data_IF_082877236160
#
_entry.id   IF_082877236160
#
_cell.length_a   1.000
_cell.length_b   1.000
_cell.length_c   1.000
_cell.angle_alpha   90.00
_cell.angle_beta   90.00
_cell.angle_gamma   90.00
#
_symmetry.space_group_name_H-M   'P 1'
#
loop_
_entity.id
_entity.type
_entity.pdbx_description
1 polymer ?
#
# COMPACT_ATOMS: atom_id res chain seq x y z
N UNK A 1 22.89 -9.30 15.18
CA UNK A 1 22.71 -9.54 16.37
C UNK A 1 23.32 -10.29 17.52
N UNK A 2 23.65 -12.03 17.04
CA UNK A 2 24.63 -12.33 18.15
C UNK A 2 26.09 -11.20 18.09
N UNK A 3 26.75 -11.24 17.14
CA UNK A 3 27.96 -10.71 17.54
C UNK A 3 27.66 -8.60 18.24
N UNK A 4 26.78 -8.64 18.30
CA UNK A 4 26.18 -7.41 18.78
C UNK A 4 26.33 -7.48 20.48
N UNK A 5 25.59 -8.81 20.61
CA UNK A 5 25.51 -9.04 21.66
C UNK A 5 27.00 -9.55 22.61
N UNK A 6 27.58 -10.49 21.54
CA UNK A 6 28.46 -10.53 22.58
C UNK A 6 29.73 -9.84 22.68
N UNK A 7 30.56 -9.19 21.52
CA UNK A 7 31.33 -8.40 21.37
C UNK A 7 30.73 -6.92 21.16
N UNK A 8 29.62 -6.13 20.86
CA UNK A 8 29.63 -5.38 20.30
C UNK A 8 29.31 -4.28 22.31
N UNK A 9 29.55 -3.01 21.73
CA UNK A 9 29.67 -2.06 22.77
C UNK A 9 27.96 -1.71 23.34
N UNK A 10 27.83 -0.71 24.73
CA UNK A 10 26.58 -0.74 25.42
C UNK A 10 25.64 -0.21 24.10
N UNK A 11 25.93 0.66 23.16
CA UNK A 11 24.86 1.04 22.22
C UNK A 11 24.54 -0.03 21.14
N UNK A 12 25.39 -0.97 20.84
CA UNK A 12 24.89 -2.09 20.06
C UNK A 12 24.22 -3.16 21.23
N UNK A 13 24.56 -2.85 22.62
CA UNK A 13 23.43 -4.05 22.89
C UNK A 13 22.02 -3.15 23.35
N UNK A 14 21.90 -2.01 23.88
CA UNK A 14 20.80 -1.14 23.77
C UNK A 14 19.68 -1.46 22.32
N UNK A 15 20.45 -1.41 21.43
CA UNK A 15 19.86 -1.37 20.13
C UNK A 15 19.16 -3.07 19.80
N UNK A 16 20.17 -3.72 20.58
CA UNK A 16 19.49 -5.22 20.40
C UNK A 16 18.54 -5.40 21.63
N UNK A 17 18.40 -4.82 22.45
CA UNK A 17 17.54 -4.99 23.85
C UNK A 17 16.43 -4.27 23.42
N UNK A 18 16.20 -2.99 22.46
CA UNK A 18 15.37 -1.75 21.96
C UNK A 18 14.38 -3.14 21.12
N UNK A 19 15.11 -3.34 19.70
CA UNK A 19 14.59 -4.62 18.87
C UNK A 19 13.83 -5.53 19.48
N UNK A 20 13.73 -5.92 20.83
CA UNK A 20 13.58 -7.26 21.33
C UNK A 20 12.50 -6.51 21.97
N UNK A 21 12.51 -5.55 22.72
CA UNK A 21 11.58 -4.91 23.81
C UNK A 21 10.18 -4.68 22.17
N UNK A 22 10.85 -4.32 21.45
CA UNK A 22 9.60 -3.96 20.20
C UNK A 22 9.25 -5.30 19.52
N UNK A 23 9.73 -6.09 19.60
CA UNK A 23 9.02 -7.47 19.52
C UNK A 23 8.25 -7.69 20.21
N UNK A 24 8.41 -7.80 21.62
CA UNK A 24 7.23 -8.30 22.39
C UNK A 24 6.46 -7.63 22.68
N UNK A 25 6.32 -5.96 22.93
CA UNK A 25 5.34 -4.94 22.83
C UNK A 25 4.80 -5.36 21.73
N UNK A 26 5.28 -5.69 20.14
CA UNK A 26 4.25 -6.09 19.31
C UNK A 26 3.38 -7.01 19.19
N UNK A 27 3.58 -8.10 20.08
CA UNK A 27 3.18 -8.99 20.19
C UNK A 27 1.95 -9.14 21.82
N UNK A 28 2.43 -8.26 22.47
CA UNK A 28 1.58 -8.42 23.72
C UNK A 28 0.69 -7.15 23.43
N UNK A 29 0.32 -6.30 22.96
CA UNK A 29 -0.42 -5.18 22.76
C UNK A 29 -1.33 -5.47 21.96
N UNK A 30 -2.68 -5.30 21.90
CA UNK A 30 -3.77 -5.68 21.87
C UNK A 30 -3.93 -4.46 20.84
N UNK A 31 -3.71 -3.50 20.88
CA UNK A 31 -4.09 -2.13 20.44
C UNK A 31 -2.65 -1.91 19.38
N UNK A 32 -1.86 -2.98 19.01
CA UNK A 32 -0.67 -2.93 18.33
C UNK A 32 -1.34 -2.61 16.76
N UNK A 33 -0.88 -1.31 15.84
CA UNK A 33 -0.96 -1.28 14.98
C UNK A 33 0.41 -1.34 13.74
N UNK A 34 -0.25 -1.14 12.15
CA UNK A 34 1.68 -1.09 11.44
C UNK A 34 2.46 -0.19 12.13
N UNK A 35 2.00 1.19 12.53
CA UNK A 35 2.61 2.14 13.08
C UNK A 35 3.74 2.02 13.95
N UNK A 36 3.10 0.88 14.79
CA UNK A 36 4.10 0.11 15.84
C UNK A 36 5.30 -0.37 15.26
N UNK A 37 5.59 -0.41 14.05
CA UNK A 37 6.22 -1.66 13.74
C UNK A 37 7.88 -0.82 13.64
N UNK A 38 7.60 0.60 13.75
CA UNK A 38 8.58 1.78 13.63
C UNK A 38 9.08 1.46 15.02
N UNK A 39 8.82 0.52 16.46
CA UNK A 39 9.75 0.50 17.22
C UNK A 39 10.40 -0.70 17.09
N UNK A 40 10.49 -1.06 16.06
CA UNK A 40 10.98 -2.97 15.50
C UNK A 40 12.10 -2.00 14.15
N UNK A 41 11.76 -1.32 13.58
CA UNK A 41 12.28 -1.10 12.28
C UNK A 41 13.61 -0.19 12.49
N UNK A 42 13.40 0.49 13.38
CA UNK A 42 14.24 2.02 13.59
C UNK A 42 15.57 0.96 14.67
N UNK A 43 16.08 0.61 15.42
CA UNK A 43 16.96 -0.36 15.58
C UNK A 43 17.59 -1.01 15.39
N UNK A 44 16.75 -1.80 14.35
CA UNK A 44 16.84 -2.96 12.90
C UNK A 44 18.25 -2.03 12.21
N UNK A 45 17.53 -1.08 11.60
CA UNK A 45 18.02 0.15 10.69
C UNK A 45 19.15 0.19 10.90
N UNK A 46 19.64 0.81 12.51
CA UNK A 46 20.55 1.22 12.52
C UNK A 46 21.71 0.30 12.90
N UNK A 47 21.33 -1.00 13.43
CA UNK A 47 22.26 -2.22 13.56
C UNK A 47 22.51 -2.69 12.13
N UNK A 48 22.12 -2.89 11.03
CA UNK A 48 22.44 -2.94 9.94
C UNK A 48 23.51 -1.71 9.24
N UNK A 49 23.25 -0.47 9.47
CA UNK A 49 24.02 0.35 9.08
C UNK A 49 25.68 0.50 9.77
N UNK A 50 25.44 0.16 11.11
CA UNK A 50 26.63 -0.37 11.98
C UNK A 50 27.52 -1.81 11.76
N UNK A 51 26.75 -2.51 10.98
CA UNK A 51 26.75 -3.70 10.44
C UNK A 51 28.24 -3.36 9.24
N UNK A 52 27.35 -2.61 8.13
CA UNK A 52 28.11 -2.52 6.71
C UNK A 52 28.76 -1.28 6.90
N UNK A 53 28.82 -0.05 8.07
CA UNK A 53 30.15 0.54 8.28
C UNK A 53 31.17 -0.66 8.49
N UNK A 54 30.88 -1.10 9.60
CA UNK A 54 32.24 -1.99 10.27
C UNK A 54 32.54 -3.02 9.06
N UNK A 55 31.57 -3.90 8.10
CA UNK A 55 32.49 -3.86 6.75
C UNK A 55 32.68 -3.60 6.22
N UNK A 56 32.85 -2.86 5.65
CA UNK A 56 33.25 -1.61 4.58
C UNK A 56 34.97 -0.96 5.38
N UNK A 57 35.25 -0.42 6.82
CA UNK A 57 36.00 -0.44 7.55
C UNK A 57 37.02 -1.30 7.45
N UNK A 58 36.51 -2.50 8.02
CA UNK A 58 37.71 -3.75 8.69
C UNK A 58 38.36 -4.21 7.21
N UNK A 59 37.69 -3.62 5.63
CA UNK A 59 38.35 -4.21 4.60
C UNK A 59 39.85 -2.98 4.30
N UNK A 60 40.13 -2.18 5.13
CA UNK A 60 41.42 -1.83 4.74
C UNK A 60 42.78 -2.51 5.60
N UNK A 61 42.05 -3.26 6.48
CA UNK A 61 43.23 -3.83 7.21
C UNK A 61 43.02 -5.62 6.23
N UNK A 62 42.46 -5.84 5.34
CA UNK A 62 42.46 -6.95 4.60
C UNK A 62 43.34 -6.75 3.39
N UNK A 63 43.54 -5.52 2.86
CA UNK A 63 44.29 -5.53 2.04
C UNK A 63 45.12 -5.98 0.79
N UNK A 64 45.65 -6.95 1.92
CA UNK A 64 47.19 -7.63 1.22
C UNK A 64 46.80 -8.84 0.39
N UNK A 65 45.28 -9.40 0.55
CA UNK A 65 45.27 -10.39 -0.25
C UNK A 65 44.12 -10.70 -0.94
N UNK A 66 43.00 -10.07 -1.19
CA UNK A 66 42.20 -9.72 -1.86
C UNK A 66 41.84 -7.96 -3.15
N UNK A 67 41.94 -8.52 -4.02
CA UNK A 67 41.84 -6.66 -5.08
C UNK A 67 40.68 -5.81 -4.69
N UNK A 68 41.10 -5.03 -4.06
CA UNK A 68 40.02 -4.20 -3.42
C UNK A 68 38.93 -3.92 -4.54
N UNK A 69 38.68 -4.12 -5.42
CA UNK A 69 37.54 -4.20 -6.26
C UNK A 69 37.09 -5.48 -6.03
N UNK A 70 37.16 -6.66 -5.80
CA UNK A 70 36.76 -8.14 -5.59
C UNK A 70 35.28 -7.94 -5.11
N UNK A 71 34.94 -7.12 -4.18
CA UNK A 71 33.88 -7.15 -3.05
C UNK A 71 32.74 -6.71 -3.66
N UNK A 72 32.70 -5.19 -4.07
CA UNK A 72 32.16 -4.12 -4.66
C UNK A 72 31.35 -4.77 -5.96
N UNK A 73 32.59 -5.56 -6.63
CA UNK A 73 32.55 -6.16 -7.84
C UNK A 73 30.92 -7.24 -7.80
N UNK A 74 31.35 -8.27 -7.07
CA UNK A 74 30.28 -8.66 -6.47
C UNK A 74 28.78 -8.44 -6.28
N UNK A 75 29.22 -7.42 -5.22
CA UNK A 75 27.88 -6.69 -4.69
C UNK A 75 27.48 -6.18 -5.60
N UNK A 76 27.93 -5.28 -7.02
CA UNK A 76 27.29 -5.20 -8.02
C UNK A 76 26.34 -5.89 -8.53
N UNK A 77 27.24 -6.99 -8.87
CA UNK A 77 26.74 -8.32 -9.94
C UNK A 77 25.73 -8.85 -8.85
N UNK A 78 25.36 -8.72 -7.88
CA UNK A 78 24.31 -9.51 -6.76
C UNK A 78 23.43 -8.61 -7.16
N UNK A 79 23.43 -7.48 -6.92
CA UNK A 79 22.73 -6.03 -6.78
C UNK A 79 21.77 -6.66 -8.55
N UNK A 80 22.51 -6.41 -9.24
CA UNK A 80 22.36 -6.57 -10.84
C UNK A 80 20.97 -7.86 -10.94
N UNK A 81 21.62 -8.86 -10.80
CA UNK A 81 20.79 -10.36 -10.67
C UNK A 81 19.38 -9.87 -9.62
N UNK A 82 19.61 -9.41 -8.12
CA UNK A 82 18.22 -9.11 -7.95
C UNK A 82 17.45 -8.25 -8.51
N UNK A 83 17.61 -7.61 -9.20
CA UNK A 83 16.69 -6.38 -9.73
C UNK A 83 16.20 -7.28 -11.17
N UNK A 84 17.00 -7.93 -12.04
CA UNK A 84 16.66 -8.84 -12.74
C UNK A 84 15.41 -9.84 -12.39
N UNK A 85 15.66 -10.38 -10.77
CA UNK A 85 14.64 -11.48 -10.02
C UNK A 85 13.81 -10.45 -9.81
N UNK A 86 13.53 -9.16 -9.45
CA UNK A 86 12.14 -8.60 -8.93
C UNK A 86 11.48 -8.01 -9.94
N UNK A 87 12.25 -7.42 -11.38
CA UNK A 87 11.47 -7.23 -12.42
C UNK A 87 11.09 -8.88 -13.34
N UNK A 88 11.79 -9.76 -13.40
CA UNK A 88 11.03 -11.04 -13.42
C UNK A 88 9.43 -11.70 -12.90
N UNK A 89 9.43 -11.46 -10.94
CA UNK A 89 8.70 -11.72 -10.47
C UNK A 89 7.36 -10.78 -10.50
N UNK A 90 7.79 -9.16 -10.70
CA UNK A 90 6.67 -8.32 -11.04
C UNK A 90 5.90 -8.92 -12.33
N UNK A 91 6.59 -8.67 -13.48
CA UNK A 91 5.96 -9.18 -14.57
C UNK A 91 5.27 -10.51 -14.62
N UNK A 92 5.82 -11.81 -14.08
CA UNK A 92 5.26 -12.95 -13.64
C UNK A 92 4.09 -12.58 -12.79
N UNK A 93 4.08 -12.05 -12.14
CA UNK A 93 2.88 -11.65 -10.74
C UNK A 93 1.81 -11.40 -12.00
N UNK A 94 1.90 -10.37 -12.73
CA UNK A 94 1.14 -8.95 -13.60
C UNK A 94 0.52 -10.36 -14.45
N UNK A 95 1.07 -11.07 -15.14
CA UNK A 95 0.51 -12.22 -16.15
C UNK A 95 -0.51 -12.90 -15.06
N UNK A 96 0.50 -13.61 -14.19
CA UNK A 96 -0.48 -14.35 -13.22
C UNK A 96 -1.89 -13.80 -12.44
N UNK A 97 -2.13 -12.57 -12.15
CA UNK A 97 -3.46 -11.87 -11.35
C UNK A 97 -3.57 -11.65 -12.49
N UNK A 98 -3.85 -11.12 -13.84
CA UNK A 98 -4.68 -10.15 -14.80
C UNK A 98 -4.84 -11.33 -16.11
N UNK A 99 -3.94 -12.01 -16.58
CA UNK A 99 -4.08 -12.89 -17.74
C UNK A 99 -4.98 -14.21 -17.34
N UNK A 100 -4.68 -14.69 -15.94
CA UNK A 100 -5.83 -15.58 -15.64
C UNK A 100 -7.05 -15.45 -15.34
N UNK A 101 -7.95 -16.39 -16.20
CA UNK A 101 -9.58 -16.69 -16.25
C UNK A 101 -9.78 -17.06 -14.79
N UNK A 102 -8.77 -17.60 -14.14
CA UNK A 102 -9.23 -18.78 -12.96
C UNK A 102 -9.51 -17.56 -11.52
N UNK A 103 -11.18 -18.31 -11.30
CA UNK A 103 -11.79 -18.03 -10.06
C UNK A 103 -10.94 -18.95 -9.10
N UNK A 104 -9.66 -19.20 -9.09
CA UNK A 104 -8.97 -20.13 -8.09
C UNK A 104 -9.18 -19.57 -6.92
N UNK A 105 -10.20 -19.99 -5.84
CA UNK A 105 -10.37 -19.71 -4.40
C UNK A 105 -9.42 -20.95 -3.52
N UNK A 106 -9.09 -21.24 -4.15
CA UNK A 106 -7.80 -22.25 -3.30
C UNK A 106 -5.94 -21.91 -4.38
N UNK A 107 -5.09 -21.45 -3.17
CA UNK A 107 -3.78 -21.60 -3.64
C UNK A 107 -3.14 -22.88 -3.51
N UNK A 108 -3.61 -23.91 -3.39
CA UNK A 108 -3.05 -25.32 -3.40
C UNK A 108 -3.75 -26.19 -4.51
N UNK A 109 -4.83 -25.88 -4.93
CA UNK A 109 -5.24 -26.35 -6.43
C UNK A 109 -4.72 -25.34 -7.54
N UNK A 110 -3.87 -24.28 -7.16
CA UNK A 110 -3.84 -23.49 -7.89
C UNK A 110 -2.18 -23.81 -8.53
N UNK A 111 -1.35 -24.02 -6.93
CA UNK A 111 0.39 -24.43 -7.15
C UNK A 111 0.00 -26.05 -7.86
N UNK A 112 -0.46 -26.62 -7.45
CA UNK A 112 -0.97 -28.07 -8.22
C UNK A 112 -0.96 -28.00 -9.79
N UNK A 113 -2.16 -27.21 -9.67
CA UNK A 113 -2.51 -27.24 -11.19
C UNK A 113 -0.78 -26.46 -12.46
N UNK A 114 -0.57 -25.55 -11.42
CA UNK A 114 1.01 -24.53 -12.58
C UNK A 114 2.39 -25.89 -11.98
N UNK A 115 2.10 -26.77 -11.34
CA UNK A 115 3.26 -27.34 -11.16
C UNK A 115 3.05 -28.78 -12.19
N UNK A 116 1.82 -28.91 -12.16
CA UNK A 116 1.15 -30.55 -12.82
C UNK A 116 1.46 -30.22 -14.34
N UNK A 117 1.58 -28.85 -14.72
CA UNK A 117 1.35 -28.03 -16.30
C UNK A 117 2.65 -28.08 -16.91
N UNK A 118 3.83 -27.99 -15.92
CA UNK A 118 5.17 -28.51 -15.51
C UNK A 118 5.67 -29.90 -16.24
N UNK A 119 5.10 -30.89 -15.38
CA UNK A 119 5.48 -32.06 -15.37
C UNK A 119 5.09 -32.73 -16.65
N UNK A 120 3.63 -32.58 -16.70
CA UNK A 120 2.86 -33.50 -17.95
C UNK A 120 2.68 -32.59 -19.34
N UNK A 121 2.96 -33.21 -19.93
CA UNK A 121 2.89 -32.40 -21.50
C UNK A 121 1.95 -33.94 -22.17
N UNK A 122 0.53 -33.57 -21.33
CA UNK A 122 -0.44 -34.40 -20.91
C UNK A 122 -1.60 -34.00 -22.13
N UNK A 123 -1.97 -35.00 -23.11
CA UNK A 123 -2.54 -34.44 -24.08
C UNK A 123 -4.30 -34.25 -23.28
N UNK A 124 -4.87 -35.06 -22.27
CA UNK A 124 -5.87 -34.39 -21.74
C UNK A 124 -5.96 -32.43 -21.03
N UNK A 125 -4.45 -32.19 -20.54
CA UNK A 125 -4.74 -30.92 -20.16
C UNK A 125 -4.57 -30.01 -21.71
N UNK A 126 -4.21 -30.51 -22.50
CA UNK A 126 -3.47 -29.46 -23.71
C UNK A 126 -5.47 -29.51 -23.93
N UNK A 127 -6.08 -30.83 -24.07
CA UNK A 127 -7.82 -31.44 -24.54
C UNK A 127 -8.47 -30.50 -23.58
N UNK A 128 -8.93 -29.62 -22.95
CA UNK A 128 -9.22 -29.59 -21.96
C UNK A 128 -8.84 -27.98 -21.97
N UNK A 129 -7.97 -27.76 -22.60
CA UNK A 129 -7.50 -26.40 -22.27
C UNK A 129 -8.02 -25.68 -24.09
N UNK A 130 -7.98 -26.76 -24.70
CA UNK A 130 -8.12 -26.54 -26.42
C UNK A 130 -9.47 -26.55 -26.86
N UNK A 131 -10.41 -26.85 -25.88
CA UNK A 131 -11.71 -26.86 -25.97
C UNK A 131 -12.73 -25.38 -25.18
N UNK A 132 -11.94 -25.34 -24.35
CA UNK A 132 -12.10 -23.65 -23.92
C UNK A 132 -11.35 -22.24 -24.74
N UNK A 133 -10.23 -23.08 -25.58
CA UNK A 133 -9.66 -21.98 -26.50
C UNK A 133 -10.67 -21.52 -27.77
N UNK A 134 -11.33 -23.18 -28.25
CA UNK A 134 -12.38 -22.63 -29.41
C UNK A 134 -13.20 -20.93 -29.02
N UNK A 135 -13.76 -21.00 -27.75
CA UNK A 135 -14.31 -20.03 -27.23
C UNK A 135 -13.49 -18.21 -27.44
N UNK A 136 -12.06 -17.97 -27.45
CA UNK A 136 -11.51 -16.88 -27.27
C UNK A 136 -10.03 -17.51 -26.99
N UNK A 137 -9.40 -18.39 -26.02
CA UNK A 137 -8.56 -18.79 -25.53
C UNK A 137 -6.99 -19.24 -25.75
N UNK A 138 -6.87 -18.47 -27.24
CA UNK A 138 -5.83 -18.01 -28.16
C UNK A 138 -4.71 -17.20 -26.96
N UNK A 139 -5.53 -17.23 -25.67
CA UNK A 139 -4.80 -15.96 -24.93
C UNK A 139 -4.10 -16.53 -23.99
N UNK A 140 -4.68 -18.14 -23.26
CA UNK A 140 -4.49 -18.69 -22.20
C UNK A 140 -3.06 -19.76 -22.74
N UNK A 141 -2.76 -20.28 -23.60
CA UNK A 141 -1.15 -21.07 -24.36
C UNK A 141 -0.83 -19.77 -24.01
N UNK A 142 -0.39 -19.11 -24.54
CA UNK A 142 0.58 -17.75 -24.28
C UNK A 142 0.72 -17.03 -23.25
N UNK A 143 -0.35 -17.21 -22.34
CA UNK A 143 -0.10 -16.96 -20.55
C UNK A 143 0.79 -17.98 -19.93
N UNK A 144 -0.04 -19.00 -19.98
CA UNK A 144 0.80 -20.11 -19.28
C UNK A 144 2.27 -20.50 -19.60
N UNK A 145 2.63 -20.14 -21.06
CA UNK A 145 4.05 -20.25 -21.92
C UNK A 145 4.75 -19.42 -21.33
N UNK A 146 4.23 -17.92 -21.02
CA UNK A 146 4.55 -17.09 -20.80
C UNK A 146 5.53 -17.30 -19.08
N UNK A 147 4.02 -17.47 -18.17
CA UNK A 147 4.54 -17.83 -16.91
C UNK A 147 5.79 -18.57 -16.25
N UNK A 148 5.75 -20.47 -17.32
CA UNK A 148 6.64 -20.75 -17.23
C UNK A 148 8.26 -20.17 -17.47
N UNK A 149 8.55 -19.95 -18.74
CA UNK A 149 9.63 -19.26 -19.41
C UNK A 149 9.90 -18.13 -17.79
N UNK A 150 9.11 -17.07 -17.32
CA UNK A 150 9.45 -16.35 -16.27
C UNK A 150 9.89 -17.01 -14.94
N UNK A 151 9.22 -18.18 -14.72
CA UNK A 151 10.06 -19.25 -14.07
C UNK A 151 11.44 -19.86 -14.43
N UNK A 152 11.61 -20.17 -15.55
CA UNK A 152 12.34 -20.75 -15.94
C UNK A 152 13.88 -19.20 -15.77
N UNK A 153 13.32 -18.69 -16.33
CA UNK A 153 14.31 -17.29 -16.55
C UNK A 153 14.83 -16.74 -14.66
N UNK A 154 13.72 -16.70 -13.86
CA UNK A 154 14.11 -16.30 -12.46
C UNK A 154 14.78 -17.51 -11.62
N UNK A 155 14.66 -18.96 -12.38
CA UNK A 155 15.37 -20.30 -11.70
C UNK A 155 16.99 -20.19 -11.90
N UNK A 156 17.13 -19.52 -13.60
CA UNK A 156 17.93 -19.32 -14.22
C UNK A 156 19.49 -18.54 -13.50
N UNK A 157 18.75 -16.99 -13.37
CA UNK A 157 19.27 -15.69 -12.45
C UNK A 157 19.49 -16.60 -11.36
N UNK A 158 18.84 -17.20 -10.35
CA UNK A 158 19.54 -18.06 -8.89
C UNK A 158 20.21 -18.21 -9.19
N UNK A 159 19.95 -19.33 -9.97
CA UNK A 159 21.68 -20.45 -10.83
C UNK A 159 22.99 -19.40 -10.65
N UNK A 160 22.70 -18.96 -11.49
CA UNK A 160 23.81 -17.69 -11.82
C UNK A 160 24.04 -17.00 -10.78
N UNK A 161 23.29 -16.37 -9.87
CA UNK A 161 23.76 -15.76 -8.52
C UNK A 161 24.58 -16.51 -7.31
N UNK A 162 24.05 -18.10 -7.30
CA UNK A 162 24.76 -19.22 -6.48
C UNK A 162 25.75 -19.38 -7.35
N UNK A 163 26.30 -19.48 -8.56
CA UNK A 163 27.57 -19.87 -9.30
C UNK A 163 28.68 -18.36 -9.02
N UNK A 164 27.85 -17.39 -9.31
CA UNK A 164 28.96 -16.38 -8.45
C UNK A 164 29.47 -15.78 -7.23
N UNK A 165 28.90 -16.55 -6.41
CA UNK A 165 28.84 -16.68 -5.01
C UNK A 165 29.86 -17.98 -5.08
N UNK A 166 29.51 -18.51 -5.50
CA UNK A 166 30.57 -19.80 -5.37
C UNK A 166 31.92 -19.52 -5.99
N UNK A 167 31.60 -18.67 -7.11
CA UNK A 167 32.87 -17.97 -7.76
C UNK A 167 33.72 -16.98 -7.12
N UNK A 168 33.10 -15.98 -6.47
CA UNK A 168 33.57 -15.08 -5.66
C UNK A 168 34.22 -15.93 -4.52
N UNK A 169 33.63 -16.74 -3.66
CA UNK A 169 34.09 -17.47 -2.26
C UNK A 169 35.75 -18.50 -3.22
N UNK A 170 35.94 -18.95 -4.23
CA UNK A 170 36.94 -19.65 -4.86
C UNK A 170 38.20 -18.94 -5.51
N UNK A 171 38.06 -17.70 -5.86
CA UNK A 171 38.86 -16.73 -6.54
C UNK A 171 39.17 -15.90 -5.47
N UNK A 172 38.39 -15.59 -4.61
CA UNK A 172 38.93 -14.63 -3.57
C UNK A 172 39.15 -14.72 -2.58
N UNK A 173 37.84 -15.23 -1.54
CA UNK A 173 37.44 -16.03 -0.48
C UNK A 173 36.36 -16.00 0.01
N UNK A 174 35.90 -17.22 0.55
CA UNK A 174 34.50 -17.01 1.51
C UNK A 174 33.90 -15.79 2.19
N UNK A 175 34.71 -14.96 2.98
CA UNK A 175 34.45 -14.06 3.82
C UNK A 175 34.06 -12.60 2.39
N UNK A 176 34.79 -12.52 1.05
CA UNK A 176 34.95 -11.72 0.63
C UNK A 176 33.34 -12.26 -0.26
N UNK A 177 32.75 -12.94 -0.80
CA UNK A 177 31.91 -14.07 -0.89
C UNK A 177 30.16 -13.24 -0.36
N UNK A 178 30.60 -13.46 0.89
CA UNK A 178 29.51 -13.48 1.95
C UNK A 178 29.09 -12.36 2.09
N UNK A 179 30.26 -11.26 2.20
CA UNK A 179 30.47 -9.82 2.16
C UNK A 179 29.48 -9.10 1.01
N UNK A 180 30.13 -9.75 -0.35
CA UNK A 180 29.66 -8.94 -1.45
C UNK A 180 28.25 -9.13 -1.81
N UNK A 181 27.66 -10.80 -1.19
CA UNK A 181 26.51 -11.37 -1.70
C UNK A 181 25.85 -10.27 -1.09
N UNK A 182 25.93 -10.00 0.56
CA UNK A 182 25.00 -9.65 1.70
C UNK A 182 24.64 -7.97 1.21
N UNK A 183 26.02 -7.27 0.65
CA UNK A 183 25.82 -6.11 0.41
C UNK A 183 24.93 -5.50 -1.06
N UNK A 184 25.02 -6.54 -1.76
CA UNK A 184 24.48 -6.50 -2.72
C UNK A 184 23.03 -6.55 -2.80
N UNK A 185 22.42 -7.94 -1.66
CA UNK A 185 20.87 -8.11 -1.32
C UNK A 185 20.71 -7.34 -0.42
N UNK A 186 21.04 -6.36 0.51
CA UNK A 186 20.52 -5.38 0.85
C UNK A 186 20.54 -4.08 0.30
N UNK A 187 21.57 -3.87 -0.47
CA UNK A 187 21.25 -3.24 -2.07
C UNK A 187 20.01 -2.48 -2.28
N UNK A 188 19.79 -4.31 -3.10
CA UNK A 188 18.31 -4.21 -3.27
C UNK A 188 17.48 -4.15 -2.57
N UNK A 189 16.77 -4.52 -1.28
CA UNK A 189 16.23 -4.72 -0.45
C UNK A 189 15.75 -2.55 -0.36
N UNK A 190 17.04 -1.97 -0.11
CA UNK A 190 16.74 -0.72 -0.16
C UNK A 190 16.09 -0.36 -1.39
N UNK A 191 16.55 -0.40 -2.50
CA UNK A 191 16.14 -0.11 -3.65
C UNK A 191 14.68 -0.32 -3.38
N UNK A 192 14.04 -1.75 -3.37
CA UNK A 192 12.85 -1.87 -3.40
C UNK A 192 11.82 -1.04 -2.24
N UNK A 193 12.46 -1.22 -0.99
CA UNK A 193 11.59 -0.58 0.24
C UNK A 193 11.65 1.31 -0.56
N UNK A 194 12.70 1.67 -1.33
CA UNK A 194 12.21 2.89 -1.04
C UNK A 194 11.19 3.14 -2.62
N UNK A 195 11.23 2.10 -3.70
CA UNK A 195 10.82 2.41 -4.60
C UNK A 195 8.86 1.94 -4.18
N UNK A 196 8.89 0.96 -2.74
CA UNK A 196 7.77 0.65 -2.05
C UNK A 196 6.96 1.90 -0.78
N UNK A 197 8.36 2.70 -0.26
CA UNK A 197 7.73 3.82 -0.04
C UNK A 197 7.78 4.80 -0.24
N UNK A 198 8.09 5.39 -1.05
CA UNK A 198 8.04 6.14 -2.27
C UNK A 198 7.01 6.61 -3.03
N UNK A 199 6.00 5.06 -3.75
CA UNK A 199 4.86 4.76 -3.90
C UNK A 199 3.67 4.81 -2.90
N UNK A 200 3.72 4.84 -1.63
CA UNK A 200 2.67 4.97 -0.78
C UNK A 200 2.95 5.56 0.16
N UNK A 201 4.43 6.84 0.06
CA UNK A 201 4.20 8.07 0.42
C UNK A 201 3.82 9.39 -0.69
N UNK A 202 3.86 9.40 -1.93
CA UNK A 202 3.72 10.00 -2.93
C UNK A 202 2.69 9.69 -3.56
N UNK A 203 2.26 8.67 -4.06
CA UNK A 203 1.39 8.29 -4.57
C UNK A 203 -0.16 7.68 -4.06
N UNK A 204 -0.08 7.11 -2.91
CA UNK A 204 -0.91 6.27 -2.22
C UNK A 204 -0.99 7.12 -0.91
N UNK A 205 -0.67 8.30 -1.01
CA UNK A 205 -0.97 9.38 0.49
C UNK A 205 -2.18 9.66 0.91
N UNK A 206 -3.21 9.15 -0.14
CA UNK A 206 -4.66 9.65 0.42
C UNK A 206 -5.62 7.77 0.47
N UNK A 207 -4.60 6.40 0.01
CA UNK A 207 -4.93 5.29 -0.09
C UNK A 207 -5.46 4.81 1.06
N UNK A 208 -7.17 4.74 1.35
CA UNK A 208 -7.52 4.24 2.32
C UNK A 208 -6.77 2.62 2.57
N UNK A 209 -6.14 2.06 1.21
CA UNK A 209 -5.89 0.46 1.97
C UNK A 209 -4.60 0.43 2.13
N UNK A 210 -3.74 1.91 2.17
CA UNK A 210 -2.27 1.41 3.11
C UNK A 210 -2.81 0.98 4.53
N UNK A 211 -1.92 0.83 5.12
CA UNK A 211 -1.55 -0.10 6.42
C UNK A 211 -1.85 1.04 7.47
N UNK A 212 -1.01 2.28 7.07
CA UNK A 212 -0.98 3.15 7.91
C UNK A 212 -1.80 4.02 8.25
N UNK A 213 -3.70 4.47 7.29
CA UNK A 213 -3.94 4.67 7.73
C UNK A 213 -5.27 3.63 8.33
N UNK A 214 -5.77 4.21 9.48
CA UNK A 214 -6.39 3.45 10.80
C UNK A 214 -8.05 3.56 10.21
N UNK A 215 -8.01 4.83 9.66
CA UNK A 215 -9.63 5.51 9.91
C UNK A 215 -9.16 6.99 8.63
N UNK A 216 -9.47 6.50 7.61
CA UNK A 216 -8.67 7.35 6.36
C UNK A 216 -10.01 7.94 6.09
N UNK A 217 -9.77 9.92 6.26
CA UNK A 217 -10.17 10.52 5.60
C UNK A 217 -10.32 10.78 3.86
N UNK A 218 -11.41 10.78 3.38
CA UNK A 218 -11.42 10.56 2.43
C UNK A 218 -11.49 12.07 1.40
N UNK A 219 -11.03 12.57 0.15
CA UNK A 219 -11.11 13.49 -0.37
C UNK A 219 -11.96 14.30 -0.62
N UNK A 220 -13.28 14.09 -0.48
CA UNK A 220 -14.56 14.20 -0.14
C UNK A 220 -15.03 15.56 0.82
N UNK A 221 -13.96 15.43 1.70
CA UNK A 221 -13.65 16.13 2.62
C UNK A 221 -12.75 17.55 2.66
N UNK A 222 -12.12 17.38 1.57
CA UNK A 222 -11.87 18.47 1.05
C UNK A 222 -12.64 19.02 -0.19
N UNK A 223 -13.33 18.23 -0.94
CA UNK A 223 -13.70 19.08 -1.69
C UNK A 223 -15.36 19.78 -1.57
N UNK A 224 -15.75 19.24 0.27
CA UNK A 224 -16.15 20.05 0.92
C UNK A 224 -16.14 21.38 1.56
N UNK A 225 -14.48 21.02 2.09
CA UNK A 225 -14.20 22.92 2.27
C UNK A 225 -13.99 23.56 0.57
N UNK A 226 -14.13 23.24 0.25
CA UNK A 226 -14.05 23.91 -1.39
C UNK A 226 -15.37 24.09 -1.99
N UNK A 227 -16.16 23.71 -1.86
CA UNK A 227 -18.07 24.07 -1.63
C UNK A 227 -18.31 24.77 -0.73
N UNK A 228 -17.89 24.77 0.56
CA UNK A 228 -18.58 25.35 1.52
C UNK A 228 -18.06 27.14 1.55
N UNK A 229 -16.80 27.31 1.14
CA UNK A 229 -15.89 28.39 0.42
C UNK A 229 -16.98 29.23 -0.46
N UNK A 230 -17.32 28.05 -1.84
CA UNK A 230 -17.69 28.49 -2.77
C UNK A 230 -19.49 29.36 -2.22
N UNK A 231 -20.19 28.56 -1.89
CA UNK A 231 -21.32 28.72 -1.00
C UNK A 231 -21.01 29.82 -0.24
N UNK A 232 -20.42 30.19 0.42
CA UNK A 232 -20.45 30.89 1.46
C UNK A 232 -20.38 32.37 0.63
N UNK A 233 -18.99 31.95 -0.41
CA UNK A 233 -18.99 33.69 -0.90
C UNK A 233 -20.42 33.77 -1.75
N UNK A 234 -21.07 32.90 -2.47
CA UNK A 234 -22.48 33.03 -2.95
C UNK A 234 -23.84 33.67 -2.20
N UNK A 235 -23.67 33.34 -0.47
CA UNK A 235 -24.87 33.64 0.30
C UNK A 235 -23.93 34.96 1.00
N UNK A 236 -22.71 35.61 1.34
CA UNK A 236 -22.37 36.95 2.12
C UNK A 236 -21.40 37.52 1.28
N UNK A 237 -21.05 36.77 0.20
CA UNK A 237 -19.86 37.66 0.13
C UNK A 237 -18.75 37.41 0.39
N UNK A 238 -18.61 36.92 1.33
CA UNK A 238 -17.56 36.51 2.25
C UNK A 238 -16.83 34.78 2.11
N UNK A 239 -15.82 34.25 2.53
CA UNK A 239 -15.87 32.65 1.88
C UNK A 239 -15.66 32.15 3.08
N UNK A 240 -16.04 32.86 4.10
CA UNK A 240 -16.05 32.35 5.48
C UNK A 240 -17.38 32.24 6.27
N UNK A 241 -18.13 33.27 6.14
CA UNK A 241 -19.43 33.64 6.67
C UNK A 241 -20.39 33.15 6.63
N UNK A 242 -20.83 32.29 5.78
CA UNK A 242 -22.24 31.18 5.62
C UNK A 242 -22.60 30.31 6.88
N UNK A 243 -23.88 30.81 7.18
CA UNK A 243 -24.60 30.28 7.91
C UNK A 243 -24.63 28.67 8.08
N UNK A 244 -23.94 27.19 8.68
CA UNK A 244 -24.19 26.48 8.10
C UNK A 244 -24.54 25.66 10.03
N UNK A 245 -25.59 24.56 9.52
CA UNK A 245 -26.19 23.82 10.66
C UNK A 245 -25.83 22.75 10.40
N UNK A 246 -24.99 21.70 11.31
CA UNK A 246 -24.54 20.92 11.79
C UNK A 246 -25.02 19.90 12.50
N UNK A 247 -25.65 18.86 12.00
CA UNK A 247 -26.01 17.41 12.42
C UNK A 247 -25.35 16.66 12.47
N UNK A 248 -23.84 16.85 13.03
CA UNK A 248 -22.27 16.30 13.52
C UNK A 248 -22.19 16.35 14.95
N UNK A 249 -21.43 15.40 15.10
CA UNK A 249 -20.86 15.40 16.66
C UNK A 249 -19.54 16.51 16.38
N UNK A 250 -19.51 17.22 17.67
CA UNK A 250 -18.80 18.01 17.97
C UNK A 250 -16.91 17.72 17.62
N UNK A 251 -16.74 16.71 17.62
CA UNK A 251 -15.68 16.40 16.97
C UNK A 251 -15.41 15.16 15.93
N UNK A 252 -13.84 15.22 15.50
CA UNK A 252 -13.75 14.39 14.27
C UNK A 252 -13.61 15.28 13.33
N UNK A 253 -13.45 14.53 11.96
CA UNK A 253 -13.13 14.89 10.56
C UNK A 253 -14.22 16.02 10.53
N UNK A 254 -15.38 15.97 10.31
CA UNK A 254 -16.34 17.01 9.87
C UNK A 254 -15.98 18.18 10.67
N UNK A 255 -16.47 18.32 11.85
CA UNK A 255 -16.34 19.41 12.78
C UNK A 255 -14.98 20.13 12.62
N UNK A 256 -13.68 19.49 12.46
CA UNK A 256 -12.07 19.67 11.61
C UNK A 256 -12.53 20.93 10.64
N UNK A 257 -13.09 20.40 9.89
CA UNK A 257 -14.18 20.91 8.00
C UNK A 257 -13.91 22.57 8.50
N UNK A 258 -15.18 22.09 9.49
CA UNK A 258 -16.30 23.54 9.81
C UNK A 258 -15.26 24.45 10.32
N UNK A 259 -13.91 23.86 11.16
CA UNK A 259 -13.21 25.29 11.96
C UNK A 259 -13.33 26.08 11.97
N UNK A 260 -13.02 26.61 10.74
CA UNK A 260 -12.65 28.00 9.71
C UNK A 260 -14.32 28.69 9.50
N UNK A 261 -15.75 28.07 9.92
CA UNK A 261 -16.61 28.94 9.74
C UNK A 261 -17.42 28.88 11.02
N UNK A 262 -17.11 30.34 11.59
CA UNK A 262 -17.63 30.83 12.82
C UNK A 262 -19.17 30.84 13.05
N UNK A 263 -19.68 30.59 12.46
CA UNK A 263 -21.52 30.89 11.90
C UNK A 263 -21.73 29.41 12.07
N UNK A 264 -20.92 28.26 12.54
CA UNK A 264 -21.65 27.14 11.98
C UNK A 264 -22.20 26.48 13.73
N UNK A 265 -23.43 26.53 13.62
CA UNK A 265 -23.99 25.85 14.67
C UNK A 265 -24.47 24.46 14.89
N UNK A 266 -24.05 23.71 15.48
CA UNK A 266 -23.94 22.27 16.11
C UNK A 266 -25.42 21.84 16.61
N UNK A 267 -26.30 21.11 15.64
CA UNK A 267 -27.47 21.14 16.29
C UNK A 267 -27.69 19.03 16.66
N UNK A 268 -29.13 18.85 17.13
CA UNK A 268 -29.09 17.57 17.44
C UNK A 268 -30.38 17.02 16.71
N UNK A 269 -31.01 18.18 15.85
CA UNK A 269 -31.99 17.51 15.11
C UNK A 269 -32.10 18.81 14.17
N UNK A 270 -32.54 18.80 13.08
CA UNK A 270 -32.58 19.83 11.91
C UNK A 270 -34.39 19.42 11.61
N UNK A 271 -34.93 20.94 11.54
CA UNK A 271 -36.38 20.99 11.46
C UNK A 271 -37.18 22.05 10.22
N UNK A 272 -38.35 22.55 10.61
CA UNK A 272 -38.40 23.30 9.86
C UNK A 272 -38.77 24.95 9.77
N UNK A 273 -37.71 25.17 10.98
CA UNK A 273 -37.33 26.18 11.55
C UNK A 273 -35.95 26.99 10.69
N UNK A 274 -35.05 25.47 10.08
CA UNK A 274 -33.85 25.63 9.59
C UNK A 274 -33.71 26.03 8.38
N UNK A 275 -33.38 27.22 8.35
CA UNK A 275 -33.00 28.23 6.83
C UNK A 275 -31.55 28.39 6.38
N UNK A 276 -30.72 28.22 7.24
CA UNK A 276 -29.54 28.32 6.65
C UNK A 276 -28.89 27.86 5.90
N UNK A 277 -27.68 28.43 5.12
CA UNK A 277 -27.00 28.47 3.39
C UNK A 277 -27.06 26.95 3.31
N UNK A 278 -26.12 26.08 4.03
CA UNK A 278 -25.96 25.13 4.39
C UNK A 278 -26.13 23.98 5.81
N UNK A 279 -26.64 22.88 5.02
CA UNK A 279 -27.23 21.75 6.36
C UNK A 279 -26.26 20.56 6.06
N UNK A 280 -25.50 19.92 7.24
CA UNK A 280 -24.67 18.70 7.18
C UNK A 280 -25.48 17.61 8.17
N UNK A 281 -25.66 16.21 7.51
CA UNK A 281 -26.37 15.54 8.44
C UNK A 281 -26.25 13.96 8.14
N UNK A 282 -26.43 13.18 8.86
CA UNK A 282 -26.33 11.90 8.51
C UNK A 282 -27.07 11.27 7.00
N UNK A 283 -26.61 10.40 6.29
CA UNK A 283 -27.25 9.58 5.34
C UNK A 283 -28.31 8.61 6.05
N UNK A 284 -28.48 8.20 7.24
CA UNK A 284 -28.89 7.37 7.24
C UNK A 284 -30.45 8.06 7.95
N UNK A 285 -30.25 9.50 8.40
CA UNK A 285 -31.90 10.22 8.74
C UNK A 285 -32.59 10.00 7.82
N UNK A 286 -33.55 9.78 7.88
CA UNK A 286 -34.80 10.91 6.85
C UNK A 286 -34.66 11.97 6.24
N UNK A 287 -34.86 12.67 5.15
CA UNK A 287 -35.16 14.22 4.80
C UNK A 287 -35.84 14.39 5.60
N UNK A 288 -35.64 15.32 6.21
CA UNK A 288 -36.15 16.62 7.00
C UNK A 288 -36.57 17.07 6.16
N UNK A 289 -37.86 18.15 6.81
CA UNK A 289 -38.63 18.71 6.29
C UNK A 289 -38.31 20.24 6.87
N UNK A 290 -37.30 21.22 5.92
CA UNK A 290 -36.40 22.36 6.43
C UNK A 290 -37.34 23.35 5.94
N UNK A 291 -37.01 24.69 6.14
CA UNK A 291 -37.89 26.13 5.94
C UNK A 291 -37.53 26.58 4.87
N UNK A 292 -36.32 25.81 4.12
CA UNK A 292 -36.36 25.90 2.44
C UNK A 292 -35.97 25.09 1.45
N UNK A 293 -35.95 25.36 0.18
CA UNK A 293 -35.71 24.35 -0.82
C UNK A 293 -34.17 23.83 -0.82
N UNK A 294 -33.50 22.79 -0.67
CA UNK A 294 -32.68 22.78 -0.36
C UNK A 294 -32.19 21.29 -1.65
N UNK A 295 -30.61 21.53 -2.29
CA UNK A 295 -29.97 20.64 -2.99
C UNK A 295 -29.48 19.47 -2.52
N UNK A 296 -29.48 18.24 -2.43
CA UNK A 296 -28.34 17.39 -1.69
C UNK A 296 -27.28 16.91 -2.23
N UNK A 297 -26.63 16.75 -1.54
CA UNK A 297 -25.34 15.55 -2.17
C UNK A 297 -24.74 14.80 -1.09
N UNK A 298 -24.14 13.68 -1.17
CA UNK A 298 -23.99 12.52 -0.27
C UNK A 298 -22.25 12.76 -0.58
N UNK A 299 -21.63 12.90 0.50
CA UNK A 299 -20.58 12.69 0.99
C UNK A 299 -19.73 11.55 1.54
N UNK A 300 -19.01 10.61 0.90
CA UNK A 300 -17.84 9.60 2.00
C UNK A 300 -17.04 10.63 2.90
N UNK A 301 -17.15 10.42 4.15
CA UNK A 301 -16.18 11.11 5.01
C UNK A 301 -15.35 10.13 5.67
N UNK A 302 -15.48 8.81 5.53
CA UNK A 302 -14.61 7.98 5.72
C UNK A 302 -14.88 6.41 5.19
N UNK A 303 -13.55 5.74 4.66
CA UNK A 303 -13.77 4.38 3.60
C UNK A 303 -13.46 3.27 4.24
N UNK A 304 -13.89 2.23 4.67
CA UNK A 304 -13.49 0.75 5.35
C UNK A 304 -12.85 -0.14 4.61
N UNK A 305 -11.95 -0.37 4.79
CA UNK A 305 -11.15 -1.39 3.74
C UNK A 305 -10.61 -2.69 5.07
N UNK A 306 -10.51 -3.78 4.85
CA UNK A 306 -9.93 -4.61 5.58
C UNK A 306 -9.05 -5.74 5.08
N UNK A 307 -8.17 -5.96 4.63
CA UNK A 307 -7.22 -7.14 4.43
C UNK A 307 -7.97 -8.73 4.83
N UNK A 308 -8.56 -8.54 5.77
CA UNK A 308 -8.86 -10.43 5.82
C UNK A 308 -10.07 -10.30 5.52
N UNK A 309 -11.05 -9.23 4.53
CA UNK A 309 -11.77 -9.44 3.09
C UNK A 309 -11.67 -10.18 2.11
N UNK A 310 -10.00 -9.94 1.84
CA UNK A 310 -9.52 -10.40 1.11
C UNK A 310 -9.24 -11.80 0.45
N UNK A 311 -9.41 -12.18 -0.64
CA UNK A 311 -8.81 -13.76 -1.46
C UNK A 311 -7.60 -13.47 -1.43
N UNK A 312 -6.36 -14.82 -1.95
CA UNK A 312 -5.18 -14.73 -1.76
C UNK A 312 -4.81 -13.98 -3.19
N UNK A 313 -5.82 -13.99 -3.96
CA UNK A 313 -5.80 -12.89 -5.36
C UNK A 313 -5.67 -11.56 -5.43
N UNK A 314 -6.40 -11.11 -4.14
CA UNK A 314 -6.76 -9.85 -3.96
C UNK A 314 -5.97 -9.05 -3.63
N UNK A 315 -4.95 -10.12 -2.12
CA UNK A 315 -4.38 -10.07 -1.51
C UNK A 315 -2.88 -9.66 -2.24
N UNK A 316 -2.46 -10.35 -3.17
CA UNK A 316 -1.53 -10.21 -4.38
C UNK A 316 -1.42 -9.10 -5.21
N UNK A 317 -3.00 -8.42 -5.66
CA UNK A 317 -3.20 -7.33 -6.57
C UNK A 317 -2.48 -6.40 -5.56
N UNK A 318 -3.25 -6.26 -3.85
CA UNK A 318 -3.16 -5.09 -3.58
C UNK A 318 -1.31 -5.15 -2.89
N UNK A 319 -1.00 -5.91 -2.89
CA UNK A 319 0.19 -5.87 -2.56
C UNK A 319 1.12 -5.08 -3.75
N UNK A 320 0.45 -5.60 -5.52
CA UNK A 320 1.36 -5.12 -6.09
C UNK A 320 0.72 -3.60 -6.56
N UNK A 321 0.00 -2.90 -5.81
CA UNK A 321 -1.18 -1.88 -5.41
C UNK A 321 -1.76 -1.59 -6.89
N UNK A 322 -2.24 -2.74 -7.20
CA UNK A 322 -3.07 -2.91 -8.59
C UNK A 322 -5.05 -2.60 -8.25
N UNK A 323 -5.63 -1.43 -9.06
CA UNK A 323 -6.65 -0.57 -8.41
C UNK A 323 -7.93 -1.59 -8.85
N UNK A 324 -7.79 -2.43 -9.73
CA UNK A 324 -8.75 -2.86 -10.37
C UNK A 324 -9.81 -3.53 -9.64
N UNK A 325 -9.74 -4.32 -8.70
CA UNK A 325 -10.76 -4.95 -8.51
C UNK A 325 -11.46 -4.82 -6.54
N UNK A 326 -10.61 -4.65 -5.93
CA UNK A 326 -10.96 -4.63 -4.65
C UNK A 326 -10.92 -2.68 -4.26
N UNK A 327 -11.92 -2.65 -3.93
CA UNK A 327 -12.57 -0.99 -3.78
C UNK A 327 -12.80 -1.07 -2.65
N UNK A 328 -12.36 -0.05 -1.86
CA UNK A 328 -12.91 0.24 -0.09
C UNK A 328 -14.16 0.59 -0.31
N UNK A 329 -14.81 0.10 0.97
CA UNK A 329 -16.43 -0.02 1.11
C UNK A 329 -16.52 2.03 1.54
N UNK A 330 -17.38 2.21 1.56
CA UNK A 330 -18.09 3.24 1.80
C UNK A 330 -18.55 3.39 3.52
N UNK A 331 -18.06 3.42 4.36
CA UNK A 331 -18.12 3.46 5.53
C UNK A 331 -19.02 4.65 5.95
N UNK A 332 -18.38 5.88 6.47
CA UNK A 332 -18.90 6.80 7.13
C UNK A 332 -20.00 8.17 6.01
N UNK A 333 -20.79 8.23 5.81
CA UNK A 333 -21.52 9.25 4.92
C UNK A 333 -22.78 9.78 5.54
N UNK A 334 -22.13 11.03 4.77
CA UNK A 334 -23.17 12.63 5.09
C UNK A 334 -23.29 13.05 3.94
N UNK A 335 -24.55 13.97 4.24
CA UNK A 335 -25.51 14.47 3.24
C UNK A 335 -25.44 16.07 3.85
N UNK A 336 -24.92 16.33 2.68
CA UNK A 336 -24.59 18.32 2.54
C UNK A 336 -25.93 18.46 1.54
N UNK A 337 -26.65 19.69 2.20
CA UNK A 337 -27.75 20.34 1.54
C UNK A 337 -27.12 21.66 1.38
N UNK A 338 -27.51 21.83 0.27
CA UNK A 338 -27.28 23.48 0.01
C UNK A 338 -28.55 23.68 -0.59
N UNK A 339 -29.15 25.20 0.04
CA UNK A 339 -30.34 25.83 -0.28
C UNK A 339 -29.88 26.59 -1.97
N UNK A 340 -31.33 25.97 -2.39
CA UNK A 340 -31.27 26.19 -3.38
C UNK A 340 -31.24 27.81 -4.00
N UNK A 341 -31.26 28.74 -3.66
CA UNK A 341 -30.96 30.00 -4.18
C UNK A 341 -29.45 30.72 -4.16
N UNK A 342 -29.03 29.94 -3.23
CA UNK A 342 -27.26 30.26 -2.93
C UNK A 342 -26.34 29.21 -4.18
N UNK A 343 -27.23 27.73 -4.41
CA UNK A 343 -26.48 27.36 -5.23
C UNK A 343 -26.69 27.95 -6.62
N UNK A 344 -27.70 28.72 -7.19
CA UNK A 344 -28.04 29.52 -8.49
C UNK A 344 -28.72 28.66 -9.18
N UNK A 345 -29.31 27.67 -8.51
CA UNK A 345 -30.74 26.80 -9.87
C UNK A 345 -31.40 28.28 -9.41
N UNK A 346 -31.99 29.03 -10.49
CA UNK A 346 -33.34 29.60 -10.51
C UNK A 346 -34.33 28.66 -10.61
N UNK A 347 -35.28 29.64 -9.43
CA UNK A 347 -36.52 29.19 -9.62
C UNK A 347 -37.17 29.09 -11.17
N UNK A 348 -37.03 28.52 -11.72
CA UNK A 348 -38.61 28.68 -13.02
C UNK A 348 -39.34 29.03 -12.37
N UNK A 349 -40.10 30.26 -13.14
CA UNK A 349 -41.34 30.41 -12.56
C UNK A 349 -42.32 29.72 -13.43
N UNK A 350 -43.40 28.69 -12.42
CA UNK A 350 -44.46 28.42 -13.48
C UNK A 350 -43.86 26.64 -14.08
N UNK A 351 -43.66 25.76 -12.92
CA UNK A 351 -43.95 24.26 -13.78
C UNK A 351 -44.57 23.65 -12.53
#
# INVERSE_FOLDING_TARGET
SYRALREGGFFERALVGWALAGVVWSLVYAGATAAHALWLTVPLAVLVGLMVTNWITERVNLAWEVPAWGMPLHAILTLALWLAIGVSVVLFAKRLLYDLPFEATDLGAFLSKLFSGIYSRNTDFQQAISIEIQKGVYVYDYVLGSIQQRMLVTLLVLLVNAVLFFLAGSLWSARTAWRGFALGTLSALVLFSLGLGGRTALAGSGDPREFWYLDPVTDDVRDLRGTLREMSLRDTGEPRLAGITALVPEDGALAWALRDYPNTEFVHGVGPETNTAVVLMPVVEPQPVMGADYIGKTLVVRQAWSVQSLSWRDTLMWLYRDDSRVKPAAGEQWRVWVRKDVYGVEQVPGQ
#
